data_IF_778139594574
#
_entry.id   IF_778139594574
#
_cell.length_a   1.000
_cell.length_b   1.000
_cell.length_c   1.000
_cell.angle_alpha   90.00
_cell.angle_beta   90.00
_cell.angle_gamma   90.00
#
_symmetry.space_group_name_H-M   'P 1'
#
loop_
_entity.id
_entity.type
_entity.pdbx_description
1 polymer ?
#
# COMPACT_ATOMS: atom_id res chain seq x y z
N UNK A 1 15.32 -19.07 12.25
CA UNK A 1 14.69 -17.73 12.17
C UNK A 1 15.40 -16.83 11.34
N UNK A 2 14.20 -15.90 10.20
CA UNK A 2 14.64 -15.23 9.14
C UNK A 2 15.61 -14.16 9.46
N UNK A 3 16.63 -14.37 8.30
CA UNK A 3 17.39 -12.89 8.57
C UNK A 3 16.97 -11.60 8.47
N UNK A 4 17.34 -10.81 10.12
CA UNK A 4 16.52 -9.35 10.34
C UNK A 4 18.06 -8.36 9.72
N UNK A 5 17.45 -7.98 9.14
CA UNK A 5 18.20 -6.60 8.30
C UNK A 5 17.96 -5.25 7.63
N UNK A 6 18.25 -4.53 7.26
CA UNK A 6 17.70 -3.11 6.13
C UNK A 6 17.20 -3.94 5.09
N UNK A 7 16.52 -3.56 4.00
CA UNK A 7 15.95 -4.15 2.86
C UNK A 7 16.88 -3.59 2.22
N UNK A 8 17.52 -3.98 0.56
CA UNK A 8 17.82 -2.82 -0.58
C UNK A 8 17.38 -1.66 -0.36
N UNK A 9 18.36 -0.64 -0.53
CA UNK A 9 17.98 0.56 -0.56
C UNK A 9 17.17 1.28 -2.07
N UNK A 10 16.72 0.73 -3.36
CA UNK A 10 16.05 0.92 -4.46
C UNK A 10 14.54 0.25 -3.89
N UNK A 11 14.98 -1.20 -4.05
CA UNK A 11 13.54 -2.16 -3.50
C UNK A 11 12.58 -1.45 -2.54
N UNK A 12 13.63 -0.83 -1.05
CA UNK A 12 12.49 -0.13 -0.55
C UNK A 12 12.10 1.00 -0.51
N UNK A 13 12.61 1.84 -1.53
CA UNK A 13 11.86 2.91 -2.24
C UNK A 13 10.51 2.53 -3.12
N UNK A 14 10.54 1.40 -3.31
CA UNK A 14 9.63 0.95 -4.69
C UNK A 14 8.65 0.73 -3.84
N UNK A 15 8.72 0.16 -2.42
CA UNK A 15 7.83 -0.55 -1.64
C UNK A 15 7.21 0.79 -1.39
N UNK A 16 7.66 1.66 -0.67
CA UNK A 16 7.44 2.60 -0.01
C UNK A 16 6.37 3.76 -0.92
N UNK A 17 6.53 4.28 -2.19
CA UNK A 17 6.31 4.94 -3.44
C UNK A 17 4.91 4.01 -3.40
N UNK A 18 4.76 2.48 -3.59
CA UNK A 18 3.33 1.79 -3.45
C UNK A 18 2.70 1.62 -2.79
N UNK A 19 3.36 2.06 -1.56
CA UNK A 19 2.75 1.28 -0.28
C UNK A 19 1.40 1.42 0.08
N UNK A 20 0.66 2.58 -0.53
CA UNK A 20 -0.88 3.05 0.22
C UNK A 20 -1.40 2.51 -1.04
N UNK A 21 -0.91 1.78 -2.08
CA UNK A 21 -1.93 0.84 -3.18
C UNK A 21 -2.00 -0.63 -3.05
N UNK A 22 -0.42 -0.91 -2.44
CA UNK A 22 -0.46 -2.29 -1.86
C UNK A 22 -1.23 -2.28 -0.93
N UNK A 23 -1.35 -1.32 0.61
CA UNK A 23 -2.51 -1.48 1.65
C UNK A 23 -3.95 -1.82 1.19
N UNK A 24 -4.08 -1.02 0.29
CA UNK A 24 -5.77 -1.27 -0.21
C UNK A 24 -6.07 -2.68 -1.35
N UNK A 25 -4.79 -3.00 -2.01
CA UNK A 25 -5.60 -4.13 -2.93
C UNK A 25 -5.03 -5.56 -2.65
N UNK A 26 -3.83 -4.96 -1.34
CA UNK A 26 -3.46 -6.39 -1.56
C UNK A 26 -4.28 -7.50 -0.47
N UNK A 27 -4.09 -9.16 -0.38
CA UNK A 27 -4.55 -9.08 0.99
C UNK A 27 -3.48 -10.51 1.46
N UNK A 28 -3.34 -9.89 2.26
CA UNK A 28 -1.71 -10.37 3.21
C UNK A 28 -2.01 -11.90 3.17
N UNK A 29 -3.50 -12.37 4.11
CA UNK A 29 -3.91 -13.73 4.07
C UNK A 29 -3.89 -15.20 2.65
N UNK A 30 -3.94 -14.33 1.88
CA UNK A 30 -3.74 -15.27 0.75
C UNK A 30 -2.01 -15.70 0.08
N UNK A 31 -1.22 -14.46 0.77
CA UNK A 31 0.56 -14.49 0.31
C UNK A 31 1.63 -15.43 1.48
N UNK A 32 0.75 -14.80 2.47
CA UNK A 32 1.54 -15.23 3.57
C UNK A 32 1.51 -16.88 3.86
N UNK A 33 0.85 -17.54 3.38
CA UNK A 33 1.18 -19.52 3.02
C UNK A 33 2.43 -19.41 2.15
N UNK A 34 2.33 -19.06 1.15
CA UNK A 34 3.72 -18.80 0.38
C UNK A 34 5.05 -18.30 0.88
N UNK A 35 4.45 -17.16 1.56
CA UNK A 35 6.07 -16.23 1.87
C UNK A 35 6.46 -17.28 3.15
N UNK A 36 5.33 -17.77 4.08
CA UNK A 36 6.20 -19.23 5.42
C UNK A 36 6.57 -20.42 4.58
N UNK A 37 6.18 -20.74 3.09
CA UNK A 37 7.04 -21.53 2.41
C UNK A 37 8.50 -21.56 2.45
N UNK A 38 8.80 -19.79 1.68
CA UNK A 38 9.53 -19.70 1.40
C UNK A 38 10.54 -19.10 2.75
N UNK A 39 10.32 -19.17 3.71
CA UNK A 39 11.25 -18.54 4.68
C UNK A 39 11.35 -17.35 4.86
N UNK A 40 10.31 -16.56 4.38
CA UNK A 40 10.34 -15.02 4.36
C UNK A 40 9.68 -14.85 6.17
N UNK A 41 8.69 -15.62 6.43
CA UNK A 41 7.97 -15.20 7.39
C UNK A 41 7.73 -16.70 8.09
N UNK A 42 7.43 -16.26 9.43
CA UNK A 42 7.60 -17.08 10.35
C UNK A 42 6.16 -17.22 10.90
N UNK A 43 5.70 -17.98 11.82
CA UNK A 43 4.83 -18.52 12.59
C UNK A 43 4.72 -17.31 13.65
N UNK A 44 4.79 -16.74 14.31
CA UNK A 44 4.92 -15.24 14.77
C UNK A 44 4.50 -14.15 14.48
N UNK A 45 5.00 -14.25 12.84
CA UNK A 45 4.63 -12.92 11.92
C UNK A 45 3.16 -13.24 11.47
N UNK A 46 2.95 -14.44 10.98
CA UNK A 46 1.81 -15.07 10.60
C UNK A 46 0.45 -15.08 11.79
N UNK A 47 0.65 -15.28 12.80
CA UNK A 47 -0.12 -14.82 14.28
C UNK A 47 -0.71 -13.29 13.95
N UNK A 48 1.08 -13.16 13.94
CA UNK A 48 0.48 -10.98 13.23
C UNK A 48 -0.01 -10.29 12.54
N UNK A 49 -0.25 -11.18 11.46
CA UNK A 49 -0.34 -10.86 10.37
C UNK A 49 -2.32 -10.84 10.56
N UNK A 50 -2.33 -12.76 11.20
CA UNK A 50 -3.88 -12.90 11.16
C UNK A 50 -4.44 -12.22 11.92
N UNK A 51 -4.15 -11.47 13.24
CA UNK A 51 -4.14 -10.64 14.43
C UNK A 51 -4.93 -9.49 14.24
N UNK A 52 -4.71 -8.95 12.69
CA UNK A 52 -4.71 -7.69 12.33
C UNK A 52 -6.70 -7.82 12.32
N UNK A 53 -7.42 -6.58 12.12
CA UNK A 53 -8.78 -6.52 12.41
C UNK A 53 -9.29 -5.90 10.70
N UNK A 54 -8.66 -5.28 10.47
CA UNK A 54 -8.95 -5.08 9.28
C UNK A 54 -8.17 -5.23 7.81
N UNK A 55 -8.50 -6.29 6.91
CA UNK A 55 -7.36 -6.10 5.45
C UNK A 55 -6.71 -4.89 5.23
N UNK A 56 -6.46 -3.50 5.33
CA UNK A 56 -5.66 -2.80 5.45
C UNK A 56 -4.32 -2.65 6.48
N UNK A 57 -4.96 -3.26 8.00
CA UNK A 57 -4.09 -3.87 8.65
C UNK A 57 -3.31 -5.12 8.55
N UNK A 58 -3.84 -6.02 8.25
CA UNK A 58 -3.07 -7.11 7.79
C UNK A 58 -2.09 -6.72 6.96
N UNK A 59 -2.46 -6.33 5.82
CA UNK A 59 -1.60 -5.91 5.26
C UNK A 59 -0.30 -4.86 5.17
N UNK A 60 -0.60 -4.13 6.14
CA UNK A 60 0.25 -3.28 6.47
C UNK A 60 1.35 -3.64 7.70
N UNK A 61 0.90 -4.84 8.28
CA UNK A 61 1.75 -5.78 9.29
C UNK A 61 3.09 -6.56 8.35
N UNK A 62 2.17 -7.20 7.34
CA UNK A 62 2.88 -7.69 6.26
C UNK A 62 4.04 -6.48 5.32
N UNK A 63 3.51 -6.05 4.62
CA UNK A 63 4.20 -4.69 3.85
C UNK A 63 5.58 -4.12 4.80
N UNK A 64 5.71 -4.09 6.36
CA UNK A 64 6.21 -3.69 7.72
C UNK A 64 7.17 -4.83 7.74
N UNK A 65 6.96 -5.99 7.84
CA UNK A 65 7.81 -7.16 8.01
C UNK A 65 8.55 -6.92 6.66
N UNK A 66 8.05 -7.44 5.58
CA UNK A 66 8.72 -7.35 4.15
C UNK A 66 9.99 -6.28 4.08
N UNK A 67 9.88 -5.18 4.64
CA UNK A 67 10.52 -3.71 4.44
C UNK A 67 11.59 -3.99 5.92
N UNK A 68 11.78 -5.08 6.52
CA UNK A 68 12.49 -4.68 7.78
C UNK A 68 13.61 -6.78 7.59
N UNK A 69 13.15 -7.03 6.27
CA UNK A 69 13.73 -8.77 6.42
C UNK A 69 14.73 -7.96 5.71
N UNK A 70 15.86 -9.04 6.11
CA UNK A 70 16.95 -8.04 5.63
C UNK A 70 17.44 -8.12 3.98
N UNK A 71 18.47 -7.56 3.65
CA UNK A 71 19.26 -7.35 2.23
C UNK A 71 19.19 -9.11 1.69
N UNK A 72 18.55 -9.13 0.75
CA UNK A 72 18.36 -10.61 0.66
C UNK A 72 17.77 -10.62 -0.38
N UNK A 73 17.12 -11.70 -1.03
CA UNK A 73 15.85 -12.14 -1.93
C UNK A 73 14.47 -11.54 -1.46
N UNK A 74 13.95 -11.39 -0.23
CA UNK A 74 12.96 -11.15 0.09
C UNK A 74 11.77 -10.93 -0.70
N UNK A 75 12.53 -9.48 -1.24
CA UNK A 75 11.52 -8.46 -1.86
C UNK A 75 11.55 -9.40 -3.39
N UNK A 76 12.15 -10.32 -3.79
CA UNK A 76 11.91 -10.82 -5.34
C UNK A 76 11.10 -12.00 -4.67
N UNK A 77 11.08 -12.77 -3.49
CA UNK A 77 9.82 -13.61 -3.32
C UNK A 77 8.74 -13.18 -3.09
N UNK A 78 8.74 -11.83 -2.70
CA UNK A 78 7.68 -11.44 -2.62
C UNK A 78 6.65 -10.51 -4.00
N UNK A 79 7.47 -10.26 -4.64
CA UNK A 79 7.31 -9.75 -6.21
C UNK A 79 6.56 -11.53 -7.07
N UNK A 80 7.19 -12.26 -6.44
CA UNK A 80 6.69 -13.51 -7.43
C UNK A 80 5.22 -13.81 -6.83
N UNK A 81 4.67 -13.75 -5.39
CA UNK A 81 3.70 -13.66 -4.83
C UNK A 81 2.78 -12.90 -5.68
N UNK A 82 3.27 -12.08 -5.87
CA UNK A 82 2.25 -11.07 -6.52
C UNK A 82 2.07 -11.49 -8.24
N UNK A 83 2.80 -11.98 -8.96
CA UNK A 83 2.99 -12.31 -10.47
C UNK A 83 1.67 -13.68 -10.46
N UNK A 84 1.46 -13.95 -9.69
CA UNK A 84 0.18 -15.13 -10.59
C UNK A 84 -1.16 -14.60 -9.98
N UNK A 85 -1.22 -13.60 -8.85
CA UNK A 85 -2.84 -13.31 -8.35
C UNK A 85 -2.49 -11.81 -8.52
N UNK A 86 -1.89 -11.05 -8.35
CA UNK A 86 -1.59 -9.89 -8.43
C UNK A 86 -0.82 -8.89 -9.62
N UNK A 87 -1.11 -9.44 -10.66
CA UNK A 87 0.01 -9.03 -11.80
C UNK A 87 0.42 -7.25 -11.54
N UNK A 88 -0.82 -6.68 -11.67
CA UNK A 88 -1.01 -5.03 -11.79
C UNK A 88 -0.20 -4.55 -10.62
N UNK A 89 -0.04 -5.30 -9.40
CA UNK A 89 0.80 -5.14 -8.21
C UNK A 89 2.14 -4.82 -8.78
N UNK A 90 2.43 -6.30 -8.69
CA UNK A 90 3.66 -6.72 -9.76
C UNK A 90 4.27 -5.68 -10.54
N UNK A 91 3.01 -5.66 -11.62
CA UNK A 91 3.48 -4.60 -12.65
C UNK A 91 4.33 -3.50 -12.38
N UNK A 92 2.88 -2.28 -11.36
CA UNK A 92 3.44 -0.80 -10.96
C UNK A 92 4.50 -1.03 -9.60
N UNK A 93 5.23 -2.35 -9.29
CA UNK A 93 6.55 -2.56 -8.50
C UNK A 93 7.91 -2.43 -9.33
N UNK A 94 7.74 -2.86 -10.24
CA UNK A 94 8.55 -3.56 -11.44
C UNK A 94 8.84 -2.00 -12.36
N UNK A 95 7.82 -2.04 -13.07
CA UNK A 95 7.62 -0.53 -13.77
C UNK A 95 7.68 0.84 -13.20
N UNK A 96 8.91 1.03 -12.59
CA UNK A 96 8.92 2.84 -12.41
C UNK A 96 8.97 3.48 -14.19
N UNK A 97 8.52 4.41 -14.08
CA UNK A 97 7.47 5.35 -13.14
C UNK A 97 5.90 5.32 -14.08
N UNK A 98 5.25 6.98 -13.24
CA UNK A 98 3.90 7.31 -13.80
C UNK A 98 2.71 6.66 -14.10
N UNK A 99 1.90 7.03 -13.01
CA UNK A 99 0.45 7.52 -13.47
C UNK A 99 0.05 6.15 -13.64
N UNK A 100 -1.37 5.88 -12.73
CA UNK A 100 -2.52 5.89 -13.35
C UNK A 100 -3.30 5.73 -11.79
N UNK A 101 -4.19 6.72 -11.76
CA UNK A 101 -5.78 6.36 -10.91
C UNK A 101 -5.84 5.99 -9.61
N UNK A 102 -5.05 6.98 -8.97
CA UNK A 102 -6.01 7.65 -7.88
C UNK A 102 -7.84 7.80 -8.49
N UNK A 103 -8.65 7.26 -8.40
CA UNK A 103 -9.94 6.95 -8.28
C UNK A 103 -10.29 6.48 -7.49
N UNK A 104 -10.90 7.72 -6.41
CA UNK A 104 -12.09 7.94 -5.14
C UNK A 104 -11.91 7.45 -4.03
N UNK A 105 -11.74 7.58 -2.99
CA UNK A 105 -12.44 8.55 -2.15
C UNK A 105 -12.44 9.66 -1.59
N UNK A 106 -13.46 10.21 -1.47
CA UNK A 106 -13.41 11.83 -0.68
C UNK A 106 -12.69 11.68 0.84
N UNK A 107 -12.21 13.13 0.79
CA UNK A 107 -12.26 13.39 2.45
C UNK A 107 -12.32 14.96 1.82
N UNK A 108 -13.88 15.51 1.66
CA UNK A 108 -14.09 17.07 1.89
C UNK A 108 -13.82 17.55 3.16
N UNK A 109 -12.50 18.11 3.30
CA UNK A 109 -12.28 19.01 4.49
C UNK A 109 -11.50 20.16 3.85
N UNK A 110 -12.31 21.53 3.54
CA UNK A 110 -11.57 22.42 3.96
C UNK A 110 -11.90 23.40 4.70
N UNK A 111 -11.73 23.19 6.00
CA UNK A 111 -12.16 24.45 6.81
C UNK A 111 -10.89 25.32 7.58
N UNK A 112 -10.42 25.94 7.10
CA UNK A 112 -10.66 27.50 8.26
C UNK A 112 -11.01 28.37 7.49
N UNK A 113 -11.36 29.68 8.04
CA UNK A 113 -12.54 30.87 7.73
C UNK A 113 -11.10 32.23 7.51
N UNK A 114 -12.10 32.77 6.63
CA UNK A 114 -11.50 34.60 6.97
C UNK A 114 -13.11 35.28 6.44
N UNK A 115 -13.95 35.77 7.86
CA UNK A 115 -13.80 37.39 8.19
C UNK A 115 -14.38 38.13 6.72
N UNK A 116 -15.34 38.22 6.20
CA UNK A 116 -16.52 38.69 5.86
C UNK A 116 -17.89 38.19 5.85
N UNK A 117 -18.60 38.56 6.48
CA UNK A 117 -20.17 38.39 5.89
C UNK A 117 -20.96 39.37 4.90
N UNK A 118 -20.81 38.82 3.46
CA UNK A 118 -21.53 39.45 2.47
C UNK A 118 -21.92 37.92 1.88
N UNK A 119 -23.18 37.60 1.77
CA UNK A 119 -24.16 36.94 0.98
C UNK A 119 -24.54 37.54 0.30
N UNK A 120 -23.98 37.45 -1.54
CA UNK A 120 -24.65 37.66 -1.98
C UNK A 120 -24.92 36.28 -3.12
N UNK A 121 -25.84 35.95 -2.63
CA UNK A 121 -26.40 34.89 -4.16
C UNK A 121 -27.32 35.97 -5.42
N UNK A 122 -27.26 35.64 -6.53
CA UNK A 122 -27.38 36.43 -7.78
C UNK A 122 -27.09 36.09 -8.78
N UNK A 123 -27.62 34.96 -9.33
CA UNK A 123 -27.06 34.44 -10.83
C UNK A 123 -27.39 35.73 -11.96
N UNK A 124 -26.48 35.46 -13.02
CA UNK A 124 -26.63 36.24 -14.40
C UNK A 124 -28.08 35.10 -14.84
N UNK A 125 -28.90 36.35 -14.76
CA UNK A 125 -29.74 36.03 -16.25
C UNK A 125 -29.52 37.16 -17.19
N UNK A 126 -29.12 35.92 -18.26
CA UNK A 126 -28.49 36.59 -19.57
C UNK A 126 -30.11 36.08 -20.23
N UNK A 127 -30.43 37.00 -21.28
CA UNK A 127 -31.84 36.89 -22.02
C UNK A 127 -33.07 37.86 -21.35
N UNK A 128 -33.64 38.90 -21.59
CA UNK A 128 -33.81 39.26 -23.21
C UNK A 128 -33.84 40.90 -23.33
#
# INVERSE_FOLDING_TARGET
MPPRGKLKQQDGLRLQKNHLLLKNELDALKITDFLYQKDILDRDDIERIESGKTTMERNEILLRRISNIGPGDAFDIFLDSLKEDYKHLYDALVEEPTTQAQKAVAESHCVTSNATGELYLGCLEYMR
#
